data_IF_960684319747
#
_entry.id   IF_960684319747
#
_cell.length_a   1.000
_cell.length_b   1.000
_cell.length_c   1.000
_cell.angle_alpha   90.00
_cell.angle_beta   90.00
_cell.angle_gamma   90.00
#
_symmetry.space_group_name_H-M   'P 1'
#
loop_
_entity.id
_entity.type
_entity.pdbx_description
1 polymer ?
#
# COMPACT_ATOMS: atom_id res chain seq x y z
N UNK A 1 31.55 -23.16 -11.77
CA UNK A 1 29.53 -23.76 -12.17
C UNK A 1 29.64 -23.76 -10.49
N UNK A 2 30.64 -22.97 -9.30
CA UNK A 2 29.86 -22.30 -8.10
C UNK A 2 29.33 -21.11 -8.01
N UNK A 3 30.11 -20.09 -8.91
CA UNK A 3 29.58 -18.90 -8.90
C UNK A 3 27.99 -18.70 -9.60
N UNK A 4 27.73 -19.38 -10.25
CA UNK A 4 26.50 -19.21 -11.09
C UNK A 4 25.11 -19.17 -10.16
N UNK A 5 25.53 -20.37 -8.87
CA UNK A 5 24.81 -20.55 -8.00
C UNK A 5 24.28 -19.17 -7.15
N UNK A 6 25.40 -18.38 -6.85
CA UNK A 6 24.85 -17.50 -5.86
C UNK A 6 24.79 -16.43 -7.15
N UNK A 7 24.85 -15.96 -8.04
CA UNK A 7 23.30 -15.36 -8.77
C UNK A 7 22.13 -15.66 -9.03
N UNK A 8 22.25 -16.85 -9.39
CA UNK A 8 20.43 -17.83 -9.20
C UNK A 8 20.05 -17.14 -7.74
N UNK A 9 20.62 -17.28 -6.54
CA UNK A 9 19.94 -17.05 -5.33
C UNK A 9 19.95 -15.48 -5.17
N UNK A 10 20.54 -14.59 -4.96
CA UNK A 10 20.70 -13.13 -5.33
C UNK A 10 19.64 -12.65 -6.27
N UNK A 11 18.95 -13.32 -7.77
CA UNK A 11 17.85 -12.64 -7.77
C UNK A 11 16.57 -12.98 -7.36
N UNK A 12 16.79 -14.25 -6.85
CA UNK A 12 15.14 -14.75 -6.19
C UNK A 12 15.18 -13.81 -4.82
N UNK A 13 15.64 -13.31 -4.12
CA UNK A 13 15.79 -12.32 -3.21
C UNK A 13 15.35 -10.90 -3.65
N UNK A 14 15.87 -10.43 -4.79
CA UNK A 14 14.83 -9.19 -5.15
C UNK A 14 13.77 -9.08 -5.98
N UNK A 15 13.28 -10.69 -5.96
CA UNK A 15 12.22 -10.44 -6.87
C UNK A 15 10.76 -10.44 -5.64
N UNK A 16 11.58 -10.75 -4.11
CA UNK A 16 10.74 -10.48 -3.26
C UNK A 16 10.16 -9.27 -2.53
N UNK A 17 11.14 -8.38 -2.55
CA UNK A 17 11.22 -7.01 -2.32
C UNK A 17 10.37 -5.89 -3.11
N UNK A 18 9.82 -5.75 -4.31
CA UNK A 18 9.41 -5.69 -5.47
C UNK A 18 7.81 -5.63 -5.09
N UNK A 19 7.27 -6.53 -4.10
CA UNK A 19 6.13 -6.20 -3.61
C UNK A 19 5.52 -5.37 -2.77
N UNK A 20 5.73 -3.84 -3.00
CA UNK A 20 5.30 -2.75 -2.39
C UNK A 20 4.05 -2.50 -2.23
N UNK A 21 3.49 -2.60 -0.84
CA UNK A 21 2.25 -2.56 -0.47
C UNK A 21 1.97 -1.00 -0.62
N UNK A 22 1.73 -0.81 -2.51
CA UNK A 22 1.01 0.23 -3.13
C UNK A 22 -0.26 -0.02 -2.98
N UNK A 23 -1.14 0.03 -2.12
CA UNK A 23 -2.44 0.05 -2.13
C UNK A 23 -3.10 0.64 -3.26
N UNK A 24 -3.83 -0.23 -3.97
CA UNK A 24 -4.69 -0.26 -5.22
C UNK A 24 -4.95 1.25 -4.95
N UNK A 25 -4.82 2.07 -6.32
CA UNK A 25 -5.04 3.59 -6.43
C UNK A 25 -5.88 4.12 -5.47
N UNK A 26 -6.49 4.77 -5.22
CA UNK A 26 -8.05 5.10 -4.10
C UNK A 26 -8.82 5.58 -5.42
N UNK A 27 -9.94 5.21 -5.79
CA UNK A 27 -10.58 5.55 -6.84
C UNK A 27 -11.11 6.97 -6.46
N UNK A 28 -10.89 7.96 -6.66
CA UNK A 28 -11.72 8.89 -6.63
C UNK A 28 -10.60 10.79 -5.69
N UNK A 29 -11.32 11.62 -5.55
CA UNK A 29 -10.61 12.30 -4.98
C UNK A 29 -10.62 12.28 -3.50
N UNK A 30 -9.56 12.56 -2.49
CA UNK A 30 -9.55 11.64 -1.16
C UNK A 30 -10.45 12.87 -0.67
N UNK A 31 -11.85 12.82 -0.34
CA UNK A 31 -12.13 14.08 0.82
C UNK A 31 -11.72 13.86 2.15
N UNK A 32 -11.68 15.24 3.14
CA UNK A 32 -11.14 15.27 4.19
C UNK A 32 -12.23 14.89 4.72
N UNK A 33 -12.38 13.34 5.78
CA UNK A 33 -13.15 12.72 6.14
C UNK A 33 -13.39 13.94 7.86
N UNK A 34 -12.62 14.81 8.17
CA UNK A 34 -12.99 15.44 9.14
C UNK A 34 -13.40 17.21 9.29
N UNK A 35 -14.29 16.94 7.44
CA UNK A 35 -15.29 18.15 7.40
C UNK A 35 -16.47 18.31 8.46
N UNK A 36 -16.54 19.72 9.16
CA UNK A 36 -17.52 19.92 10.05
C UNK A 36 -18.70 19.08 9.27
N UNK A 37 -19.02 18.95 8.23
CA UNK A 37 -20.49 18.19 8.37
C UNK A 37 -20.78 16.66 8.10
N UNK A 38 -19.63 15.86 7.81
CA UNK A 38 -19.04 14.46 8.40
C UNK A 38 -19.30 14.31 9.65
N UNK A 39 -18.38 15.49 10.64
CA UNK A 39 -19.01 15.02 11.82
C UNK A 39 -20.22 15.47 12.58
N UNK A 40 -21.17 16.45 12.19
CA UNK A 40 -22.40 16.68 12.48
C UNK A 40 -23.08 15.52 12.35
N UNK A 41 -22.92 14.98 11.20
CA UNK A 41 -23.51 13.13 10.59
C UNK A 41 -23.17 12.20 11.76
N UNK A 42 -22.42 11.81 12.55
CA UNK A 42 -21.92 11.20 13.24
C UNK A 42 -22.26 11.55 14.31
N UNK A 43 -22.25 13.11 14.85
CA UNK A 43 -23.05 13.33 16.18
C UNK A 43 -24.23 13.43 16.49
N UNK A 44 -25.11 13.26 15.44
CA UNK A 44 -26.54 13.08 15.24
C UNK A 44 -27.08 11.69 15.76
N UNK A 45 -26.37 10.40 16.02
CA UNK A 45 -26.25 9.23 15.86
C UNK A 45 -26.09 9.40 17.51
N UNK A 46 -25.94 9.94 18.16
CA UNK A 46 -25.72 9.95 19.93
C UNK A 46 -27.28 10.32 20.78
#
# INVERSE_FOLDING_TARGET
MKSSIVFLMLCILTGCAGHQHDLPPVSGDPQPVNSPAIIQELTTHV
#
